data_IF_273918499412
#
_entry.id   IF_273918499412
#
_cell.length_a   1.000
_cell.length_b   1.000
_cell.length_c   1.000
_cell.angle_alpha   90.00
_cell.angle_beta   90.00
_cell.angle_gamma   90.00
#
_symmetry.space_group_name_H-M   'P 1'
#
loop_
_entity.id
_entity.type
_entity.pdbx_description
1 polymer ?
#
# COMPACT_ATOMS: atom_id res chain seq x y z
N UNK A 1 24.22 -18.08 5.53
CA UNK A 1 23.06 -18.90 4.53
C UNK A 1 21.59 -18.37 5.15
N UNK A 2 21.52 -18.88 6.12
CA UNK A 2 20.15 -18.93 6.55
C UNK A 2 19.34 -17.63 6.68
N UNK A 3 20.18 -16.29 7.06
CA UNK A 3 19.73 -15.17 7.17
C UNK A 3 18.96 -14.95 5.99
N UNK A 4 19.36 -14.99 4.70
CA UNK A 4 19.57 -14.47 3.88
C UNK A 4 18.05 -15.15 2.72
N UNK A 5 17.82 -17.01 2.75
CA UNK A 5 16.85 -17.72 3.29
C UNK A 5 15.47 -16.84 3.63
N UNK A 6 15.76 -16.44 4.36
CA UNK A 6 14.81 -16.28 5.66
C UNK A 6 13.70 -14.94 4.98
N UNK A 7 14.42 -13.95 4.34
CA UNK A 7 14.71 -12.66 4.24
C UNK A 7 13.91 -12.73 2.28
N UNK A 8 14.43 -13.48 1.61
CA UNK A 8 13.65 -13.67 1.19
C UNK A 8 12.35 -14.48 0.55
N UNK A 9 11.73 -15.26 1.94
CA UNK A 9 10.82 -15.93 1.95
C UNK A 9 9.72 -14.63 2.25
N UNK A 10 10.23 -13.89 3.77
CA UNK A 10 9.38 -12.65 4.41
C UNK A 10 9.00 -11.78 2.81
N UNK A 11 9.97 -11.06 2.25
CA UNK A 11 9.89 -10.33 1.01
C UNK A 11 9.00 -11.09 0.15
N UNK A 12 8.82 -12.44 -0.46
CA UNK A 12 7.87 -12.91 -1.30
C UNK A 12 6.71 -12.84 -0.19
N UNK A 13 6.19 -13.57 0.73
CA UNK A 13 5.33 -13.33 1.25
C UNK A 13 4.65 -11.80 1.31
N UNK A 14 5.06 -10.66 2.13
CA UNK A 14 5.18 -9.24 1.63
C UNK A 14 4.02 -8.88 0.12
N UNK A 15 4.98 -9.52 -0.84
CA UNK A 15 4.75 -9.14 -1.80
C UNK A 15 3.25 -9.51 -2.34
N UNK A 16 3.35 -10.87 -2.16
CA UNK A 16 1.97 -12.08 -2.54
C UNK A 16 0.65 -11.19 -1.55
N UNK A 17 0.71 -10.74 -0.54
CA UNK A 17 -0.23 -10.33 0.31
C UNK A 17 -0.28 -8.94 -0.24
N UNK A 18 0.37 -8.08 -0.82
CA UNK A 18 -0.27 -6.62 -1.17
C UNK A 18 -0.94 -6.76 -2.93
N UNK A 19 -0.31 -7.59 -3.49
CA UNK A 19 -0.92 -8.64 -5.00
C UNK A 19 -2.73 -9.07 -4.88
N UNK A 20 -2.55 -10.01 -3.70
CA UNK A 20 -3.81 -10.26 -3.14
C UNK A 20 -4.43 -9.09 -2.93
N UNK A 21 -4.43 -8.32 -2.38
CA UNK A 21 -4.94 -6.89 -2.14
C UNK A 21 -5.09 -6.19 -2.97
N UNK A 22 -4.37 -5.97 -4.29
CA UNK A 22 -4.20 -5.23 -5.41
C UNK A 22 -5.62 -5.96 -6.29
N UNK A 23 -5.92 -7.46 -6.71
CA UNK A 23 -6.44 -8.46 -6.58
C UNK A 23 -8.36 -7.79 -6.60
N UNK A 24 -8.24 -7.46 -6.03
CA UNK A 24 -9.86 -6.98 -5.11
C UNK A 24 -10.22 -5.71 -5.53
N UNK A 25 -9.01 -4.85 -5.12
CA UNK A 25 -9.31 -3.30 -5.74
C UNK A 25 -9.00 -2.56 -7.14
N UNK A 26 -9.96 -2.46 -7.79
CA UNK A 26 -9.53 -1.83 -9.14
C UNK A 26 -8.53 -0.41 -8.96
N UNK A 27 -8.83 0.10 -7.82
CA UNK A 27 -8.35 1.43 -7.22
C UNK A 27 -7.16 0.84 -7.15
N UNK A 28 -6.10 -0.15 -7.33
CA UNK A 28 -4.94 -0.40 -7.42
C UNK A 28 -4.02 -0.63 -8.41
N UNK A 29 -3.80 0.11 -8.99
CA UNK A 29 -3.04 -0.40 -11.05
C UNK A 29 -1.84 -1.01 -10.51
N UNK A 30 -0.92 -1.08 -9.72
CA UNK A 30 0.46 -1.88 -10.28
C UNK A 30 0.88 -2.12 -8.18
N UNK A 31 1.90 -3.41 -8.21
CA UNK A 31 2.38 -3.76 -7.05
C UNK A 31 4.05 -4.07 -7.80
N UNK A 32 4.76 -3.17 -7.31
CA UNK A 32 6.11 -3.48 -7.86
C UNK A 32 7.08 -2.97 -6.46
N UNK A 33 8.11 -3.43 -7.22
CA UNK A 33 9.91 -3.76 -5.70
C UNK A 33 10.30 -4.93 -6.00
N UNK A 34 11.49 -4.77 -5.20
CA UNK A 34 12.05 -5.84 -4.86
C UNK A 34 12.43 -6.39 -3.34
N UNK A 35 12.25 -7.45 -3.02
CA UNK A 35 12.37 -7.77 -1.45
C UNK A 35 11.71 -6.80 -0.63
N UNK A 36 12.16 -6.28 -0.01
CA UNK A 36 11.26 -5.90 1.30
C UNK A 36 11.35 -4.07 1.06
N UNK A 37 11.66 -3.66 -0.39
CA UNK A 37 11.22 -2.53 -0.81
C UNK A 37 10.41 -2.43 -2.09
N UNK A 38 8.70 -2.68 -1.04
CA UNK A 38 7.74 -2.68 -2.24
C UNK A 38 6.60 -1.30 -2.41
N UNK A 39 6.25 -1.47 -3.58
CA UNK A 39 5.48 -0.05 -3.73
C UNK A 39 4.04 -0.42 -4.02
N UNK A 40 2.73 0.32 -3.66
CA UNK A 40 1.69 -0.23 -4.00
C UNK A 40 0.77 1.03 -4.94
N UNK A 41 0.95 1.46 -6.30
CA UNK A 41 0.53 2.29 -7.18
C UNK A 41 -1.64 2.36 -6.61
N UNK A 42 -1.62 3.83 -6.66
CA UNK A 42 -3.26 3.84 -5.97
C UNK A 42 -3.71 4.60 -7.81
N UNK A 43 -4.54 4.58 -8.50
CA UNK A 43 -4.68 4.71 -9.62
C UNK A 43 -6.53 5.66 -9.76
N UNK A 44 -6.74 6.15 -10.66
CA UNK A 44 -8.43 6.45 -10.90
C UNK A 44 -8.37 6.10 -12.38
N UNK A 45 -9.34 4.92 -12.36
CA UNK A 45 -9.61 3.89 -13.69
C UNK A 45 -10.36 4.81 -14.16
N UNK A 46 -11.61 5.66 -14.08
CA UNK A 46 -12.70 6.48 -14.51
C UNK A 46 -11.59 8.25 -15.25
N UNK A 47 -10.64 8.26 -14.47
CA UNK A 47 -10.11 9.77 -15.22
C UNK A 47 -9.63 9.35 -16.89
N UNK A 48 -9.90 10.55 -17.67
CA UNK A 48 -9.62 10.21 -18.99
C UNK A 48 -7.85 10.96 -19.23
N UNK A 49 -6.96 9.79 -19.01
CA UNK A 49 -5.76 9.95 -18.97
C UNK A 49 -5.00 9.72 -20.04
N UNK A 50 -3.56 10.42 -20.22
CA UNK A 50 -2.73 10.77 -21.44
C UNK A 50 -1.22 10.89 -20.93
N UNK A 51 -0.95 10.86 -20.00
CA UNK A 51 -0.03 11.01 -19.22
C UNK A 51 0.96 9.34 -19.28
N UNK A 52 1.87 9.18 -18.60
CA UNK A 52 2.85 8.12 -18.42
C UNK A 52 1.58 6.89 -17.78
N UNK A 53 1.92 5.77 -17.91
CA UNK A 53 1.22 4.46 -17.49
C UNK A 53 -0.81 4.56 -17.80
N UNK A 54 -1.15 3.32 -17.88
CA UNK A 54 -2.37 3.24 -18.21
C UNK A 54 -3.49 3.44 -17.33
N UNK A 55 -2.75 4.60 -16.39
CA UNK A 55 -4.41 4.73 -15.36
C UNK A 55 -4.12 5.98 -15.09
N UNK A 56 -4.27 7.16 -14.51
CA UNK A 56 -4.39 8.31 -13.46
C UNK A 56 -3.68 8.13 -12.70
N UNK A 57 -3.04 8.50 -11.88
CA UNK A 57 -2.38 8.62 -10.30
C UNK A 57 -3.15 9.20 -9.20
N UNK A 58 -3.64 8.54 -8.62
CA UNK A 58 -4.95 8.97 -7.89
C UNK A 58 -3.87 9.31 -5.98
N UNK A 59 -3.78 9.99 -5.72
CA UNK A 59 -2.89 11.01 -4.93
C UNK A 59 -3.43 11.19 -3.71
N UNK A 60 -5.10 11.35 -3.81
CA UNK A 60 -6.00 11.82 -2.78
C UNK A 60 -6.25 10.52 -2.12
N UNK A 61 -6.34 9.52 -3.01
CA UNK A 61 -7.04 8.35 -2.63
C UNK A 61 -5.85 7.19 -1.51
N UNK A 62 -4.56 7.80 -2.22
CA UNK A 62 -3.59 7.02 -1.35
C UNK A 62 -2.98 8.01 0.03
N UNK A 63 -3.41 9.39 0.11
CA UNK A 63 -3.46 9.53 1.08
C UNK A 63 -4.56 9.56 2.33
N UNK A 64 -5.95 9.45 2.04
CA UNK A 64 -6.65 8.79 2.66
C UNK A 64 -6.20 7.51 2.92
N UNK A 65 -6.02 6.16 2.47
CA UNK A 65 -5.12 5.17 2.44
C UNK A 65 -4.15 5.21 3.26
N UNK A 66 -3.26 6.26 3.46
CA UNK A 66 -1.81 6.49 4.46
C UNK A 66 -2.69 7.12 5.57
N UNK A 67 -3.90 7.82 5.81
CA UNK A 67 -4.46 7.95 6.92
C UNK A 67 -4.94 6.92 8.20
N UNK A 68 -5.65 6.43 7.26
CA UNK A 68 -6.52 5.03 7.52
C UNK A 68 -5.52 3.89 8.12
N UNK A 69 -4.14 3.73 7.38
CA UNK A 69 -3.24 2.79 7.96
C UNK A 69 -2.78 3.38 9.14
N UNK A 70 -2.66 4.90 9.58
CA UNK A 70 -1.93 5.38 10.66
C UNK A 70 -2.72 5.25 11.33
N UNK A 71 -4.09 5.32 11.25
CA UNK A 71 -4.71 5.18 12.83
C UNK A 71 -4.91 3.90 13.15
N UNK A 72 -5.07 2.73 12.23
CA UNK A 72 -4.75 1.51 12.70
C UNK A 72 -2.94 1.26 12.99
N UNK A 73 -1.83 1.82 13.31
CA UNK A 73 -1.24 1.72 13.74
C UNK A 73 0.18 1.55 12.88
N UNK A 74 -0.05 1.58 11.60
CA UNK A 74 0.61 1.34 10.14
C UNK A 74 1.82 2.69 9.69
N UNK A 75 2.36 2.87 9.90
CA UNK A 75 3.42 4.08 8.93
C UNK A 75 3.88 3.28 7.39
N UNK A 76 3.51 4.20 6.84
CA UNK A 76 3.68 4.12 5.41
C UNK A 76 3.98 5.33 4.38
N UNK A 77 5.26 5.38 3.72
CA UNK A 77 5.48 6.85 3.33
C UNK A 77 4.36 6.83 1.47
N UNK A 78 4.12 7.99 1.10
CA UNK A 78 3.77 8.25 -0.20
C UNK A 78 5.02 8.66 -0.97
N UNK A 79 4.74 8.66 -2.28
CA UNK A 79 5.64 9.31 -2.79
C UNK A 79 5.09 8.51 -4.42
N UNK A 80 5.88 8.43 -5.39
CA UNK A 80 5.65 8.37 -7.10
C UNK A 80 5.15 9.44 -7.69
N UNK A 81 4.70 9.48 -8.85
CA UNK A 81 3.48 10.61 -9.45
C UNK A 81 2.73 11.12 -8.53
N UNK A 82 2.20 11.95 -8.09
CA UNK A 82 1.83 12.82 -7.12
C UNK A 82 1.23 12.24 -5.99
N UNK A 83 2.12 11.31 -5.67
CA UNK A 83 2.23 11.27 -3.93
C UNK A 83 1.32 9.74 -4.24
N UNK A 84 0.85 9.00 -5.37
CA UNK A 84 0.03 8.08 -5.24
C UNK A 84 0.09 6.54 -5.44
N UNK A 85 1.67 6.54 -4.87
CA UNK A 85 2.17 5.12 -4.43
C UNK A 85 2.73 5.08 -2.74
N UNK A 86 2.05 4.39 -2.30
CA UNK A 86 2.15 3.71 -0.98
C UNK A 86 3.10 3.15 -0.64
N UNK A 87 4.62 3.42 0.07
CA UNK A 87 6.06 2.33 -0.30
C UNK A 87 5.77 1.88 1.17
N UNK A 88 6.20 0.25 1.12
CA UNK A 88 6.59 -0.51 2.57
C UNK A 88 8.42 -0.51 2.23
N UNK A 89 9.03 -0.10 3.61
CA UNK A 89 10.22 -0.47 3.84
C UNK A 89 10.29 -0.62 5.31
N UNK A 90 9.88 -2.04 5.20
CA UNK A 90 9.65 -2.48 7.13
C UNK A 90 11.81 -2.93 7.31
N UNK A 91 11.85 -3.22 8.53
CA UNK A 91 13.16 -2.99 8.74
C UNK A 91 13.70 -4.75 8.17
N UNK A 92 15.15 -4.71 8.04
CA UNK A 92 15.32 -5.75 7.49
C UNK A 92 15.18 -7.17 8.11
N UNK A 93 14.79 -7.59 9.42
CA UNK A 93 14.77 -8.16 10.63
C UNK A 93 13.15 -8.41 10.92
N UNK A 94 11.96 -7.87 10.04
CA UNK A 94 10.80 -8.09 10.33
C UNK A 94 10.21 -9.36 9.95
N UNK A 95 9.39 -10.14 10.89
CA UNK A 95 8.76 -11.63 10.92
C UNK A 95 7.63 -11.49 10.26
N UNK A 96 7.77 -13.08 9.77
CA UNK A 96 6.54 -13.58 8.80
C UNK A 96 4.97 -12.64 9.47
N UNK A 97 4.88 -12.94 11.03
CA UNK A 97 3.71 -13.04 11.74
C UNK A 97 3.71 -11.01 11.28
N UNK A 98 4.48 -10.00 11.61
CA UNK A 98 4.32 -8.98 11.57
C UNK A 98 4.24 -8.49 9.91
N UNK A 99 4.94 -8.83 8.65
CA UNK A 99 4.21 -9.69 7.31
C UNK A 99 3.00 -9.09 7.24
N UNK A 100 2.42 -10.37 7.61
CA UNK A 100 0.66 -10.54 8.19
C UNK A 100 0.20 -9.54 8.77
N UNK A 101 0.55 -8.96 9.62
CA UNK A 101 -0.18 -8.01 9.96
C UNK A 101 -0.16 -6.14 9.24
N UNK A 102 1.22 -6.00 8.80
CA UNK A 102 0.96 -4.98 8.03
C UNK A 102 0.17 -5.26 7.05
N UNK A 103 0.40 -6.22 6.12
CA UNK A 103 -0.45 -6.49 4.88
C UNK A 103 -2.18 -6.70 5.36
N UNK A 104 -2.65 -7.10 6.61
CA UNK A 104 -3.89 -6.87 6.86
C UNK A 104 -4.62 -6.03 7.39
N UNK A 105 -3.65 -4.63 7.86
CA UNK A 105 -3.81 -3.08 7.80
C UNK A 105 -4.44 -2.65 7.17
N UNK A 106 -3.06 -2.53 6.25
CA UNK A 106 -3.25 -2.38 4.86
C UNK A 106 -4.15 -2.30 3.87
N UNK A 107 -4.58 -4.00 3.53
CA UNK A 107 -5.92 -4.26 3.27
C UNK A 107 -7.37 -3.68 4.08
N UNK A 108 -7.39 -4.09 5.29
CA UNK A 108 -8.44 -3.15 5.95
C UNK A 108 -8.64 -1.59 6.24
N UNK A 109 -7.51 -1.18 5.46
CA UNK A 109 -7.70 0.59 5.40
C UNK A 109 -8.15 0.65 4.03
N UNK A 110 -7.57 -0.34 2.96
CA UNK A 110 -8.10 -0.29 1.48
C UNK A 110 -9.78 -0.28 1.22
N UNK A 111 -9.78 -1.37 1.81
CA UNK A 111 -11.00 -1.96 2.27
C UNK A 111 -12.49 -0.54 2.74
N UNK A 112 -11.89 0.17 4.01
CA UNK A 112 -12.31 0.85 4.63
C UNK A 112 -12.40 2.55 3.62
N UNK A 113 -11.28 2.65 3.34
CA UNK A 113 -11.90 3.97 2.23
C UNK A 113 -12.85 3.60 0.86
N UNK A 114 -12.11 2.43 0.25
CA UNK A 114 -13.29 1.86 -0.88
C UNK A 114 -15.06 1.73 -0.35
N UNK A 115 -15.20 1.51 0.46
CA UNK A 115 -16.66 1.35 1.18
C UNK A 115 -17.05 2.92 1.81
N UNK A 116 -16.04 3.56 1.82
CA UNK A 116 -16.78 4.64 2.27
C UNK A 116 -17.09 5.69 3.53
N UNK A 117 -16.04 4.11 4.42
CA UNK A 117 -16.15 4.26 5.78
C UNK A 117 -15.01 5.12 6.30
N UNK A 118 -15.09 6.40 5.97
CA UNK A 118 -14.08 7.69 6.57
C UNK A 118 -14.21 8.36 7.83
N UNK A 119 -13.61 8.53 8.92
CA UNK A 119 -13.61 9.01 10.30
C UNK A 119 -12.98 10.59 9.40
N UNK A 120 -13.87 11.56 9.66
CA UNK A 120 -13.84 13.17 9.02
C UNK A 120 -12.72 13.34 10.62
N UNK A 121 -11.36 13.91 10.11
CA UNK A 121 -10.61 14.23 11.43
C UNK A 121 -10.87 15.46 11.29
N UNK A 122 -10.84 16.51 12.26
CA UNK A 122 -10.91 18.25 12.39
C UNK A 122 -9.64 18.05 12.48
N UNK A 123 -8.51 19.05 11.57
CA UNK A 123 -7.37 19.04 11.70
C UNK A 123 -7.63 20.49 12.41
N UNK A 124 -7.32 20.69 14.23
CA UNK A 124 -7.02 21.36 15.09
C UNK A 124 -5.69 22.02 14.46
N UNK A 125 -5.86 23.07 14.06
CA UNK A 125 -4.44 24.28 13.45
C UNK A 125 -4.11 25.07 14.80
#
# INVERSE_FOLDING_TARGET
>A
MRQLRRRSTTARRARERLESTAERFDTIGDVRGRGLMLGVEFVDRAADWRGPGPHAPSGDLAESVQAECFDRGLIIELGGRKSATARFLPPLIVSAGQTDEIATIFEEAVTSIHEGRTRTREVST
#
